data_IF_497693998555
#
_entry.id   IF_497693998555
#
_cell.length_a   1.000
_cell.length_b   1.000
_cell.length_c   1.000
_cell.angle_alpha   90.00
_cell.angle_beta   90.00
_cell.angle_gamma   90.00
#
_symmetry.space_group_name_H-M   'P 1'
#
loop_
_entity.id
_entity.type
_entity.pdbx_description
1 polymer ?
#
# COMPACT_ATOMS: atom_id res chain seq x y z
N UNK A 1 -27.86 10.13 -43.43
CA UNK A 1 -27.94 11.09 -42.22
C UNK A 1 -26.75 11.57 -41.88
N UNK A 2 -26.94 13.33 -41.67
CA UNK A 2 -25.85 14.31 -41.32
C UNK A 2 -24.80 14.08 -41.30
N UNK A 3 -24.44 14.96 -42.00
CA UNK A 3 -23.91 16.58 -42.10
C UNK A 3 -22.53 16.62 -40.36
N UNK A 4 -21.29 17.60 -40.90
CA UNK A 4 -21.18 17.99 -41.79
C UNK A 4 -19.29 18.06 -41.24
N UNK A 5 -18.17 18.76 -42.64
CA UNK A 5 -17.34 18.91 -42.61
C UNK A 5 -16.96 20.46 -41.90
N UNK A 6 -15.84 21.19 -40.84
CA UNK A 6 -15.42 22.33 -41.56
C UNK A 6 -13.81 22.03 -40.54
N UNK A 7 -12.66 21.77 -40.64
CA UNK A 7 -11.82 22.73 -40.95
C UNK A 7 -11.34 23.75 -40.35
N UNK A 8 -10.07 24.19 -39.72
CA UNK A 8 -9.75 24.74 -39.10
C UNK A 8 -9.39 26.62 -40.23
N UNK A 9 -9.68 27.48 -38.61
CA UNK A 9 -8.78 28.63 -39.26
C UNK A 9 -8.77 30.01 -37.84
N UNK A 10 -7.44 29.66 -37.95
CA UNK A 10 -7.35 30.94 -37.06
C UNK A 10 -7.52 32.21 -37.58
N UNK A 11 -8.17 33.18 -36.60
CA UNK A 11 -7.22 34.97 -37.00
C UNK A 11 -7.74 36.00 -35.46
N UNK A 12 -6.33 36.22 -35.32
CA UNK A 12 -6.68 37.71 -34.49
C UNK A 12 -7.55 38.79 -34.54
N UNK A 13 -7.71 39.51 -33.72
CA UNK A 13 -7.85 40.55 -33.42
C UNK A 13 -8.69 41.25 -32.02
N UNK A 14 -7.28 41.30 -31.44
CA UNK A 14 -7.03 42.70 -31.13
C UNK A 14 -8.18 43.88 -30.03
N UNK A 15 -7.75 44.61 -29.11
CA UNK A 15 -7.97 45.46 -28.38
C UNK A 15 -8.53 45.25 -26.78
N UNK A 16 -8.46 45.87 -25.86
CA UNK A 16 -7.98 47.05 -25.16
C UNK A 16 -7.50 46.68 -23.99
N UNK A 17 -6.65 47.66 -23.69
CA UNK A 17 -5.95 47.95 -21.99
C UNK A 17 -6.75 48.56 -21.72
N UNK A 18 -7.37 48.17 -19.95
CA UNK A 18 -7.57 48.84 -19.21
C UNK A 18 -6.88 48.91 -17.50
N UNK A 19 -6.19 49.54 -17.37
CA UNK A 19 -5.89 50.17 -15.72
C UNK A 19 -6.14 50.20 -14.96
N UNK A 20 -7.19 49.48 -13.77
CA UNK A 20 -7.91 49.39 -12.60
C UNK A 20 -7.17 49.25 -11.63
N UNK A 21 -6.32 49.97 -10.55
CA UNK A 21 -6.50 49.34 -9.67
C UNK A 21 -7.23 48.63 -8.45
N UNK A 22 -6.18 47.49 -8.26
CA UNK A 22 -6.19 47.38 -6.71
C UNK A 22 -8.21 46.52 -5.96
N UNK A 23 -8.08 45.44 -6.23
CA UNK A 23 -8.88 44.23 -5.29
C UNK A 23 -8.02 43.61 -4.91
N UNK A 24 -7.67 43.34 -4.16
CA UNK A 24 -6.80 42.20 -3.21
C UNK A 24 -8.23 40.95 -2.99
N UNK A 25 -7.61 40.24 -4.11
CA UNK A 25 -8.98 39.21 -3.72
C UNK A 25 -8.32 38.49 -2.96
N UNK A 26 -8.29 37.69 -1.87
CA UNK A 26 -8.21 37.20 -0.90
C UNK A 26 -7.85 35.97 -2.06
N UNK A 27 -6.84 35.47 -1.99
CA UNK A 27 -6.29 34.21 -2.27
C UNK A 27 -7.68 33.46 -1.21
N UNK A 28 -8.75 32.62 -1.69
CA UNK A 28 -9.90 32.23 -1.00
C UNK A 28 -8.86 30.93 -0.67
N UNK A 29 -8.22 30.61 0.43
CA UNK A 29 -7.48 29.74 1.14
C UNK A 29 -8.32 28.62 1.41
N UNK A 30 -8.47 27.49 0.26
CA UNK A 30 -8.89 26.85 0.20
C UNK A 30 -8.77 26.04 1.53
N UNK A 31 -10.03 25.88 1.98
CA UNK A 31 -9.81 25.60 3.30
C UNK A 31 -8.99 23.74 2.94
N UNK A 32 -7.68 23.46 3.72
CA UNK A 32 -7.23 22.45 3.23
C UNK A 32 -7.41 21.52 4.80
N UNK A 33 -8.65 21.94 5.48
CA UNK A 33 -9.33 20.66 6.34
C UNK A 33 -10.16 19.89 6.05
N UNK A 34 -10.37 19.77 4.67
CA UNK A 34 -10.91 18.42 3.83
C UNK A 34 -9.94 17.65 3.63
N UNK A 35 -8.60 17.57 3.34
CA UNK A 35 -7.40 16.86 3.17
C UNK A 35 -6.70 16.12 4.64
N UNK A 36 -7.00 16.90 5.68
CA UNK A 36 -6.40 16.45 7.07
C UNK A 36 -6.73 15.05 7.66
N UNK A 37 -8.27 14.21 7.36
CA UNK A 37 -8.82 13.30 7.76
C UNK A 37 -8.38 11.81 6.60
N UNK A 38 -7.84 12.26 5.53
CA UNK A 38 -7.36 11.48 4.46
C UNK A 38 -5.89 11.38 4.57
N UNK A 39 -5.36 12.16 4.83
CA UNK A 39 -3.99 11.86 5.23
C UNK A 39 -3.68 11.43 6.66
N UNK A 40 -4.69 11.35 7.65
CA UNK A 40 -4.22 10.63 8.82
C UNK A 40 -4.70 9.40 8.86
N UNK A 41 -5.58 8.63 8.27
CA UNK A 41 -6.20 7.27 7.50
C UNK A 41 -5.00 6.74 6.80
N UNK A 42 -4.74 7.28 6.04
CA UNK A 42 -3.67 6.57 4.79
C UNK A 42 -2.37 6.59 6.14
N UNK A 43 -1.73 7.60 6.66
CA UNK A 43 -0.40 7.36 7.78
C UNK A 43 -0.91 6.26 8.73
N UNK A 44 -2.09 5.82 8.89
CA UNK A 44 -1.98 4.96 9.79
C UNK A 44 -1.98 3.32 9.67
N UNK A 45 -2.43 3.32 8.11
CA UNK A 45 -2.15 2.15 7.50
C UNK A 45 -1.08 1.81 6.72
N UNK A 46 -0.18 3.38 6.45
CA UNK A 46 1.46 2.84 6.18
C UNK A 46 2.15 2.42 7.61
N UNK A 47 1.79 2.96 8.58
CA UNK A 47 2.55 2.85 10.00
C UNK A 47 2.39 1.18 10.11
N UNK A 48 0.75 0.74 9.95
CA UNK A 48 0.79 -0.37 10.45
C UNK A 48 1.09 -1.42 9.17
N UNK A 49 1.80 -1.32 7.89
CA UNK A 49 2.48 -2.40 7.11
C UNK A 49 3.74 -2.45 7.06
N UNK A 50 4.07 -0.46 7.80
CA UNK A 50 5.26 -0.99 8.20
C UNK A 50 5.77 -1.67 9.08
N UNK A 51 4.98 -1.85 10.64
CA UNK A 51 5.16 -2.46 11.33
C UNK A 51 4.99 -4.33 10.80
N UNK A 52 4.37 -4.84 10.25
CA UNK A 52 3.51 -5.89 9.59
C UNK A 52 5.07 -6.49 8.61
N UNK A 53 5.44 -5.47 8.42
CA UNK A 53 7.09 -6.00 7.53
C UNK A 53 7.88 -6.38 8.42
N UNK A 54 8.04 -5.39 9.77
CA UNK A 54 9.41 -5.62 10.26
C UNK A 54 9.09 -6.59 11.46
N UNK A 55 7.61 -7.37 11.67
CA UNK A 55 7.52 -8.16 12.61
C UNK A 55 7.45 -9.77 11.50
N UNK A 56 7.32 -9.45 10.46
CA UNK A 56 6.78 -10.62 9.25
C UNK A 56 8.54 -10.82 9.27
N UNK A 57 9.94 -9.98 8.94
CA UNK A 57 11.08 -10.09 8.93
C UNK A 57 11.76 -11.02 10.07
N UNK A 58 11.33 -10.46 11.14
CA UNK A 58 11.99 -11.28 12.01
C UNK A 58 11.49 -12.93 12.34
N UNK A 59 9.82 -13.14 12.07
CA UNK A 59 9.25 -14.64 12.47
C UNK A 59 9.82 -15.28 11.07
N UNK A 60 10.12 -14.63 9.71
CA UNK A 60 10.08 -15.58 8.92
C UNK A 60 11.74 -15.90 9.31
N UNK A 61 12.80 -15.05 9.70
CA UNK A 61 14.10 -15.56 10.75
C UNK A 61 14.12 -17.05 10.88
N UNK A 62 12.34 -17.12 12.25
CA UNK A 62 12.49 -17.59 12.75
C UNK A 62 12.14 -19.11 12.36
N UNK A 63 10.81 -18.99 11.58
CA UNK A 63 10.38 -20.06 10.74
C UNK A 63 11.91 -20.87 9.63
N UNK A 64 12.40 -19.86 9.04
CA UNK A 64 13.59 -20.31 8.62
C UNK A 64 14.67 -21.13 8.89
N UNK A 65 14.97 -20.77 10.48
CA UNK A 65 15.81 -21.47 11.52
C UNK A 65 14.82 -22.95 11.83
N UNK A 66 13.60 -23.09 11.68
CA UNK A 66 13.09 -24.14 11.91
C UNK A 66 13.73 -25.42 11.29
N UNK A 67 13.31 -24.85 9.92
CA UNK A 67 13.88 -25.50 9.00
C UNK A 67 14.61 -25.91 7.93
N UNK A 68 15.68 -27.05 8.36
CA UNK A 68 17.08 -26.74 7.57
C UNK A 68 16.78 -27.42 6.17
N UNK A 69 18.12 -27.53 5.30
CA UNK A 69 17.71 -28.18 4.41
C UNK A 69 17.42 -29.88 4.10
N UNK A 70 18.03 -30.49 4.95
CA UNK A 70 17.98 -32.11 5.42
C UNK A 70 16.17 -32.32 6.29
N UNK A 71 15.72 -31.12 6.52
CA UNK A 71 14.45 -31.41 6.59
C UNK A 71 13.29 -31.89 5.85
N UNK A 72 12.28 -32.64 6.41
CA UNK A 72 11.63 -33.36 5.42
C UNK A 72 10.69 -32.55 4.31
N UNK A 73 10.95 -32.69 3.35
CA UNK A 73 10.73 -32.00 2.32
C UNK A 73 9.19 -31.52 2.55
N UNK A 74 7.84 -32.43 2.62
CA UNK A 74 6.88 -32.23 2.88
C UNK A 74 6.73 -30.61 3.88
N UNK A 75 7.50 -30.66 5.45
CA UNK A 75 7.16 -29.91 5.90
C UNK A 75 7.88 -28.18 5.62
N UNK A 76 9.55 -28.64 4.71
CA UNK A 76 9.56 -27.61 4.08
C UNK A 76 8.94 -27.19 3.48
N UNK A 77 8.27 -27.45 2.87
CA UNK A 77 7.17 -27.11 1.80
C UNK A 77 6.24 -26.19 2.34
N UNK A 78 5.56 -26.71 3.16
CA UNK A 78 4.36 -26.10 4.27
C UNK A 78 4.58 -24.70 4.91
N UNK A 79 6.61 -24.64 5.57
CA UNK A 79 6.56 -23.77 6.60
C UNK A 79 6.92 -22.67 5.32
N UNK A 80 7.50 -23.10 3.99
CA UNK A 80 7.76 -22.32 3.10
C UNK A 80 6.61 -21.58 2.18
N UNK A 81 5.76 -22.35 2.36
CA UNK A 81 4.28 -21.16 2.25
C UNK A 81 3.75 -20.27 2.81
N UNK A 82 3.73 -20.95 4.23
CA UNK A 82 3.68 -19.88 5.63
C UNK A 82 4.42 -18.49 5.25
N UNK A 83 5.83 -18.96 5.23
CA UNK A 83 7.17 -17.74 4.76
C UNK A 83 6.53 -16.71 3.87
N UNK A 84 5.96 -17.17 2.66
CA UNK A 84 4.96 -16.22 1.74
C UNK A 84 3.89 -15.91 1.49
N UNK A 85 3.22 -16.31 2.73
CA UNK A 85 1.55 -15.83 3.29
C UNK A 85 1.90 -14.71 3.88
N UNK A 86 3.22 -14.70 5.06
CA UNK A 86 3.84 -13.74 6.06
C UNK A 86 4.41 -12.28 5.40
N UNK A 87 5.09 -12.73 4.21
CA UNK A 87 5.65 -11.64 2.97
C UNK A 87 4.41 -10.60 2.54
N UNK A 88 3.18 -11.45 2.39
CA UNK A 88 1.96 -10.61 1.94
C UNK A 88 1.33 -10.01 2.60
N UNK A 89 1.38 -10.34 4.15
CA UNK A 89 0.94 -9.74 4.97
C UNK A 89 0.36 -8.28 5.85
N UNK A 90 -0.66 -7.61 5.47
CA UNK A 90 -0.55 -6.20 5.83
C UNK A 90 -0.91 -5.80 7.16
N UNK A 91 -0.73 -6.67 8.26
CA UNK A 91 -0.88 -6.45 9.72
C UNK A 91 -0.30 -6.95 10.57
N UNK A 92 -0.13 -6.71 11.80
CA UNK A 92 1.25 -7.44 12.67
C UNK A 92 0.16 -8.63 12.85
N UNK A 93 -1.04 -8.64 13.26
CA UNK A 93 -2.24 -9.71 13.58
C UNK A 93 -2.11 -11.00 12.67
N UNK A 94 -2.18 -10.31 11.39
CA UNK A 94 -2.18 -11.57 10.23
C UNK A 94 -0.69 -12.17 10.40
N UNK A 95 0.48 -11.83 10.20
CA UNK A 95 1.60 -12.18 10.59
C UNK A 95 1.66 -12.96 11.24
N UNK A 96 1.24 -12.99 12.98
CA UNK A 96 1.37 -13.67 14.35
C UNK A 96 0.69 -15.20 14.08
N UNK A 97 -0.63 -14.52 13.26
CA UNK A 97 -1.73 -15.65 13.01
C UNK A 97 -0.72 -16.76 12.13
N UNK A 98 -0.07 -16.39 11.38
CA UNK A 98 0.76 -16.98 9.90
C UNK A 98 1.59 -18.00 11.12
N UNK A 99 2.45 -17.13 11.73
CA UNK A 99 3.24 -17.76 12.18
C UNK A 99 2.95 -18.93 13.18
N UNK A 100 1.73 -18.66 13.77
CA UNK A 100 2.11 -19.50 14.56
C UNK A 100 1.19 -20.90 14.17
N UNK A 101 0.45 -20.24 13.36
CA UNK A 101 -0.43 -21.72 12.65
C UNK A 101 0.97 -22.40 12.32
N UNK A 102 2.12 -21.64 11.31
CA UNK A 102 3.06 -22.90 10.96
C UNK A 102 3.72 -23.57 11.76
N UNK A 103 4.01 -22.61 12.81
CA UNK A 103 4.26 -23.48 14.46
C UNK A 103 4.10 -24.81 14.67
N UNK A 104 2.67 -24.63 14.90
CA UNK A 104 1.25 -25.84 15.19
C UNK A 104 1.83 -26.80 14.48
N UNK A 105 2.39 -26.51 12.88
CA UNK A 105 2.26 -27.67 11.78
C UNK A 105 3.41 -28.30 11.94
N UNK A 106 4.11 -27.93 12.23
CA UNK A 106 5.70 -28.17 12.53
C UNK A 106 5.59 -29.02 13.65
N UNK A 107 5.39 -28.45 14.82
CA UNK A 107 5.35 -29.00 16.18
C UNK A 107 4.65 -30.18 15.91
N UNK A 108 3.44 -30.53 15.38
CA UNK A 108 2.16 -31.63 14.98
C UNK A 108 3.30 -32.24 14.29
N UNK A 109 3.76 -32.28 13.45
CA UNK A 109 4.82 -33.35 12.36
C UNK A 109 5.84 -33.66 13.00
N UNK A 110 6.31 -32.91 13.68
CA UNK A 110 7.43 -34.32 14.71
C UNK A 110 7.08 -35.13 16.27
N UNK A 111 5.49 -34.53 16.23
CA UNK A 111 5.12 -35.39 17.29
C UNK A 111 4.79 -36.82 16.52
N UNK A 112 4.32 -36.59 15.02
CA UNK A 112 3.92 -37.92 14.45
C UNK A 112 5.40 -38.89 14.55
#
# INVERSE_FOLDING_TARGET
MKKVILVSAAVLMMGTVVLGTVGTVEANIYDNSDWTPVQSHIRGKNAERKRAKSEGAKRIISLEAMVSHDTDKYIYEIVTGYINQIKRANTVEEVNNLYDQAKSEYETYLSE
#
